data_IF_866671355005
#
_entry.id   IF_866671355005
#
_cell.length_a   1.000
_cell.length_b   1.000
_cell.length_c   1.000
_cell.angle_alpha   90.00
_cell.angle_beta   90.00
_cell.angle_gamma   90.00
#
_symmetry.space_group_name_H-M   'P 1'
#
loop_
_entity.id
_entity.type
_entity.pdbx_description
1 polymer ?
#
# COMPACT_ATOMS: atom_id res chain seq x y z
N UNK A 1 7.10 0.64 -19.53
CA UNK A 1 6.31 0.85 -20.58
C UNK A 1 7.00 2.06 -21.49
N UNK A 2 7.33 3.21 -20.68
CA UNK A 2 8.01 4.76 -21.38
C UNK A 2 9.18 4.07 -22.28
N UNK A 3 10.42 3.45 -21.25
CA UNK A 3 11.67 3.30 -22.18
C UNK A 3 11.30 2.28 -23.42
N UNK A 4 10.07 1.74 -23.70
CA UNK A 4 9.62 0.55 -24.86
C UNK A 4 9.00 1.57 -25.85
N UNK A 5 8.37 2.77 -25.65
CA UNK A 5 7.34 3.55 -26.61
C UNK A 5 8.31 4.30 -27.32
N UNK A 6 8.02 4.88 -28.65
CA UNK A 6 8.35 5.04 -29.82
C UNK A 6 8.29 6.77 -29.34
N UNK A 7 9.62 7.17 -29.50
CA UNK A 7 9.97 8.29 -29.13
C UNK A 7 9.09 9.41 -30.00
N UNK A 8 8.76 10.48 -29.16
CA UNK A 8 8.07 11.56 -29.57
C UNK A 8 6.37 11.53 -28.63
N UNK A 9 5.22 12.23 -29.59
CA UNK A 9 3.83 12.31 -29.11
C UNK A 9 3.50 11.09 -28.34
N UNK A 10 3.76 10.05 -28.88
CA UNK A 10 2.74 8.68 -28.66
C UNK A 10 3.80 8.48 -27.16
N UNK A 11 4.99 8.23 -26.58
CA UNK A 11 5.74 8.54 -25.09
C UNK A 11 5.04 9.54 -23.99
N UNK A 12 5.13 10.60 -24.83
CA UNK A 12 4.54 11.75 -24.18
C UNK A 12 3.61 11.94 -23.53
N UNK A 13 2.49 11.24 -24.24
CA UNK A 13 1.09 11.17 -24.02
C UNK A 13 1.21 9.53 -23.48
N UNK A 14 1.48 8.54 -23.46
CA UNK A 14 1.76 7.73 -22.19
C UNK A 14 1.99 7.99 -20.98
N UNK A 15 2.98 9.03 -21.29
CA UNK A 15 3.53 9.94 -20.07
C UNK A 15 2.47 10.33 -19.04
N UNK A 16 1.55 11.39 -19.86
CA UNK A 16 0.32 12.15 -19.21
C UNK A 16 -0.69 11.41 -19.04
N UNK A 17 -0.91 10.24 -19.55
CA UNK A 17 -1.86 9.40 -19.60
C UNK A 17 -1.93 8.66 -18.37
N UNK A 18 -0.58 8.21 -18.13
CA UNK A 18 -0.10 7.18 -16.23
C UNK A 18 -0.41 8.22 -15.17
N UNK A 19 0.19 9.82 -15.78
CA UNK A 19 -0.10 10.77 -14.39
C UNK A 19 -2.19 10.87 -14.46
N UNK A 20 -2.70 10.81 -15.41
CA UNK A 20 -4.21 10.86 -15.43
C UNK A 20 -4.73 9.77 -14.92
N UNK A 21 -4.32 8.54 -14.97
CA UNK A 21 -4.88 7.24 -13.89
C UNK A 21 -4.36 7.02 -12.58
N UNK A 22 -2.98 7.57 -12.18
CA UNK A 22 -2.58 7.92 -10.99
C UNK A 22 -3.67 8.98 -10.21
N UNK A 23 -3.92 10.66 -10.70
CA UNK A 23 -4.97 11.34 -10.34
C UNK A 23 -6.10 10.20 -10.18
N UNK A 24 -7.22 9.66 -11.35
CA UNK A 24 -7.86 8.95 -10.86
C UNK A 24 -7.78 8.18 -10.08
N UNK A 25 -6.94 7.31 -9.75
CA UNK A 25 -6.80 6.18 -8.71
C UNK A 25 -7.24 7.01 -6.97
N UNK A 26 -5.69 8.06 -7.10
CA UNK A 26 -5.80 8.90 -6.00
C UNK A 26 -7.46 9.88 -5.64
N UNK A 27 -8.23 9.84 -6.25
CA UNK A 27 -9.31 10.27 -5.57
C UNK A 27 -10.27 9.56 -5.53
N UNK A 28 -10.55 8.80 -6.20
CA UNK A 28 -11.28 7.61 -5.77
C UNK A 28 -10.97 6.66 -4.55
N UNK A 29 -9.51 6.19 -4.39
CA UNK A 29 -9.52 5.92 -3.23
C UNK A 29 -9.44 6.95 -1.65
N UNK A 30 -9.40 8.15 -2.09
CA UNK A 30 -9.67 9.31 -0.82
C UNK A 30 -11.37 9.12 -0.81
N UNK A 31 -12.32 9.14 -1.42
CA UNK A 31 -13.26 8.83 -1.46
C UNK A 31 -13.75 7.21 -0.17
N UNK A 32 -13.17 6.36 -0.77
CA UNK A 32 -13.00 4.80 0.00
C UNK A 32 -12.20 5.12 1.28
N UNK A 33 -11.25 5.89 1.27
CA UNK A 33 -10.43 6.06 2.53
C UNK A 33 -11.22 6.99 3.42
N UNK A 34 -12.45 7.85 2.90
CA UNK A 34 -13.23 8.65 4.17
C UNK A 34 -14.31 8.10 4.11
N UNK A 35 -15.19 7.11 3.70
CA UNK A 35 -16.03 6.51 3.93
C UNK A 35 -15.39 5.13 5.71
N UNK A 36 -14.16 4.67 5.14
CA UNK A 36 -13.80 3.70 5.89
C UNK A 36 -13.38 4.70 7.57
N UNK A 37 -12.59 5.89 7.49
CA UNK A 37 -12.50 6.64 8.23
C UNK A 37 -13.62 7.10 9.07
N UNK A 38 -14.22 7.43 8.30
CA UNK A 38 -16.25 7.91 8.96
C UNK A 38 -16.58 6.26 9.81
N UNK A 39 -16.88 5.44 9.44
CA UNK A 39 -17.21 4.35 9.72
C UNK A 39 -16.18 3.68 11.40
N UNK A 40 -15.50 3.76 11.35
CA UNK A 40 -14.24 3.97 12.12
C UNK A 40 -14.44 4.62 13.54
N UNK A 41 -14.89 6.02 12.92
CA UNK A 41 -15.01 7.24 13.85
C UNK A 41 -16.48 6.91 14.42
N UNK A 42 -17.19 6.70 14.03
CA UNK A 42 -19.13 6.92 14.04
C UNK A 42 -19.16 5.75 15.11
N UNK A 43 -18.73 4.37 14.34
CA UNK A 43 -18.97 3.09 14.32
C UNK A 43 -17.86 2.11 15.07
N UNK A 44 -18.25 1.13 15.83
CA UNK A 44 -17.10 0.39 15.92
C UNK A 44 -16.42 -0.63 15.39
N UNK A 45 -15.25 -1.13 15.57
CA UNK A 45 -14.29 -1.32 14.00
C UNK A 45 -15.14 -2.54 13.46
N UNK A 46 -15.89 -3.51 14.03
CA UNK A 46 -16.79 -4.44 13.44
C UNK A 46 -16.21 -5.86 13.85
N UNK A 47 -16.37 -6.79 13.46
CA UNK A 47 -16.26 -8.15 13.76
C UNK A 47 -14.68 -8.39 13.53
N UNK A 48 -14.26 -8.78 15.05
CA UNK A 48 -12.79 -9.15 15.18
C UNK A 48 -11.81 -9.87 13.81
N UNK A 49 -12.65 -10.69 13.12
CA UNK A 49 -12.09 -11.39 11.67
C UNK A 49 -11.93 -10.61 10.68
N UNK A 50 -12.88 -9.56 11.00
CA UNK A 50 -12.48 -8.19 10.06
C UNK A 50 -11.38 -7.06 9.98
N UNK A 51 -11.07 -7.13 11.48
CA UNK A 51 -9.43 -6.24 11.51
C UNK A 51 -8.55 -6.00 10.48
N UNK A 52 -7.84 -7.77 9.94
CA UNK A 52 -7.10 -7.15 8.78
C UNK A 52 -7.35 -6.55 7.55
N UNK A 53 -8.78 -6.46 7.36
CA UNK A 53 -8.90 -5.39 5.93
C UNK A 53 -8.85 -3.89 6.35
N UNK A 54 -8.51 -3.65 7.97
CA UNK A 54 -8.06 -2.57 7.92
C UNK A 54 -6.35 -1.98 7.31
N UNK A 55 -6.10 -2.82 7.10
CA UNK A 55 -4.61 -2.57 6.58
C UNK A 55 -5.04 -2.46 5.19
N UNK A 56 -5.63 -2.49 4.24
CA UNK A 56 -6.18 -2.32 2.62
C UNK A 56 -6.06 -1.16 2.37
N UNK A 57 -6.50 -0.01 3.46
CA UNK A 57 -6.16 1.63 3.04
C UNK A 57 -4.98 2.42 2.92
N UNK A 58 -3.48 1.23 3.73
CA UNK A 58 -2.21 1.76 3.04
C UNK A 58 -1.82 1.20 1.40
N UNK A 59 -2.94 0.22 0.87
CA UNK A 59 -2.76 -0.08 -0.94
C UNK A 59 -2.48 0.83 -1.53
N UNK A 60 -3.55 2.00 -1.77
CA UNK A 60 -3.53 2.95 -2.60
C UNK A 60 -2.91 3.77 -1.63
N UNK A 61 -2.49 4.12 -1.38
CA UNK A 61 -1.71 5.28 -0.41
C UNK A 61 0.10 4.57 -0.43
N UNK A 62 0.60 3.29 -0.40
CA UNK A 62 2.04 2.96 -0.61
C UNK A 62 2.10 3.09 -2.11
N UNK A 63 0.85 2.97 -3.29
CA UNK A 63 0.77 2.53 -4.47
C UNK A 63 1.24 3.65 -4.95
N UNK A 64 0.58 4.86 -4.43
CA UNK A 64 0.70 5.84 -5.39
C UNK A 64 1.83 6.61 -5.32
N UNK A 65 2.35 6.60 -3.69
CA UNK A 65 4.07 6.88 -3.49
C UNK A 65 4.85 6.38 -4.64
N UNK A 66 4.66 4.71 -4.86
CA UNK A 66 5.62 4.21 -5.72
C UNK A 66 4.87 4.38 -6.93
N UNK A 67 3.72 4.70 -7.42
CA UNK A 67 3.88 4.97 -8.93
C UNK A 67 4.50 6.47 -9.37
N UNK A 68 3.89 7.74 -8.15
CA UNK A 68 4.36 8.92 -8.72
C UNK A 68 6.67 8.99 -8.77
N UNK A 69 7.15 8.46 -7.64
CA UNK A 69 8.21 8.09 -7.88
C UNK A 69 8.65 7.00 -9.37
N UNK A 70 7.97 6.35 -9.79
CA UNK A 70 8.13 5.65 -10.81
C UNK A 70 7.92 6.41 -11.75
N UNK A 71 7.16 7.35 -12.17
CA UNK A 71 6.70 8.37 -12.88
C UNK A 71 7.95 9.79 -12.99
N UNK A 72 8.57 9.98 -12.03
CA UNK A 72 9.07 10.87 -11.91
C UNK A 72 10.81 10.55 -12.69
N UNK A 73 10.89 9.13 -12.19
CA UNK A 73 12.49 8.27 -12.37
C UNK A 73 12.27 8.34 -14.13
N UNK A 74 11.44 7.97 -14.40
CA UNK A 74 10.97 7.83 -16.00
C UNK A 74 10.87 9.33 -16.99
N UNK A 75 10.85 10.37 -16.42
CA UNK A 75 10.36 11.22 -17.02
C UNK A 75 11.36 11.87 -17.75
N UNK A 76 12.73 11.82 -17.21
CA UNK A 76 14.26 12.31 -18.50
C UNK A 76 14.09 11.44 -19.38
N UNK A 77 13.47 10.42 -19.78
CA UNK A 77 13.31 9.73 -20.75
C UNK A 77 12.44 10.44 -21.86
N UNK A 78 11.38 11.46 -21.44
CA UNK A 78 10.21 11.23 -22.41
C UNK A 78 9.97 13.10 -22.51
N UNK A 79 10.44 14.18 -21.16
CA UNK A 79 10.31 15.55 -21.56
C UNK A 79 11.65 15.84 -21.09
N UNK A 80 11.98 17.64 -21.25
CA UNK A 80 12.79 18.19 -21.21
C UNK A 80 13.22 18.30 -19.88
N UNK A 81 14.73 18.47 -19.50
CA UNK A 81 15.25 18.64 -18.31
C UNK A 81 14.62 19.79 -17.23
N UNK A 82 13.84 20.80 -17.80
CA UNK A 82 13.58 21.13 -16.36
C UNK A 82 11.79 20.74 -16.07
N UNK A 83 11.30 20.09 -17.00
CA UNK A 83 9.98 19.10 -16.09
C UNK A 83 9.93 17.93 -15.64
N UNK A 84 11.22 17.56 -16.25
CA UNK A 84 11.71 16.01 -15.50
C UNK A 84 12.09 16.55 -13.98
N UNK A 85 12.75 17.96 -13.52
CA UNK A 85 13.32 18.24 -12.34
C UNK A 85 11.69 18.62 -11.44
N UNK A 86 10.55 18.91 -12.21
CA UNK A 86 9.52 19.83 -11.49
C UNK A 86 9.25 18.04 -11.06
N UNK A 87 8.75 17.35 -11.95
CA UNK A 87 8.31 15.64 -11.72
C UNK A 87 9.25 14.97 -10.61
N UNK A 88 9.88 15.41 -10.42
CA UNK A 88 10.71 14.64 -8.99
C UNK A 88 10.38 15.67 -8.08
N UNK A 89 10.57 16.83 -8.34
CA UNK A 89 10.29 17.59 -6.77
C UNK A 89 8.83 17.43 -6.48
N UNK A 90 7.56 17.14 -7.37
CA UNK A 90 6.25 16.54 -7.00
C UNK A 90 6.28 15.34 -6.41
N UNK A 91 7.36 14.13 -6.82
CA UNK A 91 7.18 12.92 -6.44
C UNK A 91 7.57 13.07 -5.21
N UNK A 92 8.73 13.57 -4.83
CA UNK A 92 9.31 13.75 -3.41
C UNK A 92 8.35 14.48 -2.08
N UNK A 93 7.41 15.80 -2.77
CA UNK A 93 6.83 16.40 -1.38
C UNK A 93 5.62 15.81 -1.71
N UNK A 94 5.24 15.27 -2.88
CA UNK A 94 4.08 14.53 -2.55
C UNK A 94 3.65 12.99 -1.53
N UNK A 95 5.49 12.42 -1.99
CA UNK A 95 5.58 11.14 -1.33
C UNK A 95 5.88 10.78 -0.18
N UNK A 96 6.57 12.23 0.92
CA UNK A 96 6.97 12.64 2.33
C UNK A 96 5.25 12.87 2.81
N UNK A 97 4.72 13.39 1.96
CA UNK A 97 2.89 14.15 2.46
C UNK A 97 2.10 12.69 2.92
N UNK A 98 2.11 11.71 1.93
CA UNK A 98 1.69 10.73 1.68
C UNK A 98 2.15 9.73 2.37
N UNK A 99 3.63 9.80 2.90
CA UNK A 99 4.32 8.82 3.99
C UNK A 99 3.87 9.19 5.36
N UNK A 100 3.18 10.24 5.57
CA UNK A 100 2.90 11.04 6.99
C UNK A 100 1.59 10.08 7.38
N UNK A 101 0.47 10.28 6.45
CA UNK A 101 -0.45 9.69 6.33
C UNK A 101 -0.55 8.27 6.45
N UNK A 102 0.35 7.65 5.65
CA UNK A 102 0.70 6.13 5.62
C UNK A 102 1.25 5.72 6.85
N UNK A 103 2.58 6.19 7.73
CA UNK A 103 2.34 6.57 9.64
C UNK A 103 1.28 6.16 10.32
N UNK A 104 0.41 7.35 10.22
CA UNK A 104 -0.73 7.82 11.19
C UNK A 104 -1.70 6.18 10.76
N UNK A 105 -1.94 5.77 9.65
CA UNK A 105 -2.55 4.62 9.42
C UNK A 105 -2.44 3.50 10.12
N UNK A 106 -0.89 3.58 9.77
CA UNK A 106 -0.49 1.64 10.29
C UNK A 106 -0.07 2.38 11.70
N UNK A 107 -0.22 3.05 12.73
CA UNK A 107 -0.52 3.35 14.29
C UNK A 107 -1.90 2.99 14.12
N UNK A 108 -3.00 3.58 13.35
CA UNK A 108 -4.22 3.26 13.93
C UNK A 108 -4.68 1.96 13.53
N UNK A 109 -4.20 1.01 12.34
CA UNK A 109 -4.39 -0.38 12.18
C UNK A 109 -3.74 -1.40 12.88
N UNK A 110 -1.88 -0.88 13.45
CA UNK A 110 -1.82 -1.89 14.21
C UNK A 110 -1.94 -1.68 16.02
N UNK A 111 -2.47 -0.83 16.66
CA UNK A 111 -3.45 -0.38 17.83
C UNK A 111 -4.49 -1.34 17.98
N UNK A 112 -5.31 -1.22 16.59
CA UNK A 112 -6.40 -1.85 16.48
C UNK A 112 -5.95 -3.34 16.63
N UNK A 113 -5.31 -3.92 15.53
CA UNK A 113 -4.77 -5.12 15.41
C UNK A 113 -3.66 -5.70 16.81
N UNK A 114 -3.53 -5.56 17.35
CA UNK A 114 -2.77 -5.46 18.86
C UNK A 114 -3.92 -5.91 19.57
N UNK A 115 -4.83 -4.59 19.90
CA UNK A 115 -6.10 -4.92 20.76
C UNK A 115 -6.67 -5.97 20.41
N UNK A 116 -7.34 -6.43 19.67
CA UNK A 116 -8.12 -6.90 19.22
C UNK A 116 -7.37 -8.99 18.99
N UNK A 117 -6.35 -8.75 18.87
CA UNK A 117 -5.16 -9.93 19.15
C UNK A 117 -5.09 -10.03 20.54
N UNK A 118 -5.07 -9.49 21.83
CA UNK A 118 -5.05 -9.24 23.20
C UNK A 118 -6.28 -9.84 23.05
N UNK A 119 -7.50 -9.82 22.94
CA UNK A 119 -8.97 -10.23 23.05
C UNK A 119 -8.87 -11.83 22.29
N UNK A 120 -7.95 -12.64 21.38
CA UNK A 120 -8.36 -13.79 20.61
C UNK A 120 -8.97 -13.06 19.28
N UNK A 121 -8.05 -12.33 18.60
CA UNK A 121 -8.24 -12.43 16.91
C UNK A 121 -8.06 -14.04 15.92
N UNK A 122 -9.43 -14.14 16.06
CA UNK A 122 -9.28 -15.35 15.11
C UNK A 122 -8.56 -15.18 13.56
N UNK A 123 -8.31 -16.58 13.37
CA UNK A 123 -7.18 -16.65 11.92
C UNK A 123 -8.09 -16.77 10.63
N UNK A 124 -8.69 -15.38 9.90
CA UNK A 124 -8.97 -16.02 8.54
C UNK A 124 -8.24 -15.27 8.00
N UNK A 125 -8.61 -15.99 6.50
CA UNK A 125 -8.60 -15.02 5.32
C UNK A 125 -7.88 -13.85 5.07
N UNK A 126 -8.93 -13.27 5.96
CA UNK A 126 -8.71 -11.83 6.07
C UNK A 126 -7.28 -11.55 6.16
N UNK A 127 -6.85 -11.99 6.66
CA UNK A 127 -5.07 -12.10 7.09
C UNK A 127 -4.14 -11.67 6.09
N UNK A 128 -4.60 -11.82 4.57
CA UNK A 128 -3.97 -12.18 3.53
C UNK A 128 -3.79 -10.38 3.35
N UNK A 129 -4.80 -10.01 3.74
CA UNK A 129 -4.82 -7.66 3.25
C UNK A 129 -3.36 -7.86 3.97
N UNK A 130 -2.49 -8.14 4.97
CA UNK A 130 -1.50 -7.41 5.18
C UNK A 130 -0.48 -6.75 4.22
N UNK A 131 -0.51 -8.24 3.40
CA UNK A 131 0.68 -8.72 2.68
C UNK A 131 0.76 -7.60 1.30
N UNK A 132 -0.08 -7.17 0.51
CA UNK A 132 -0.63 -5.94 -0.66
C UNK A 132 -0.59 -4.93 -0.32
N UNK A 133 -1.03 -4.35 0.85
CA UNK A 133 -0.96 -2.85 1.27
C UNK A 133 0.53 -2.59 1.95
N UNK A 134 1.27 -3.90 2.94
CA UNK A 134 2.51 -2.98 3.32
C UNK A 134 3.57 -3.42 2.82
N UNK A 135 3.23 -4.11 1.23
CA UNK A 135 4.09 -4.68 -0.01
C UNK A 135 4.22 -3.10 -0.43
N UNK A 136 3.17 -2.22 -0.98
CA UNK A 136 3.53 -1.40 -1.98
C UNK A 136 3.70 0.24 -0.65
N UNK A 137 3.90 0.02 0.56
CA UNK A 137 4.66 0.85 1.41
C UNK A 137 5.55 0.35 1.01
N UNK A 138 6.81 -0.58 0.99
CA UNK A 138 7.73 -0.79 1.43
C UNK A 138 8.39 -0.36 -0.50
N UNK A 139 7.34 -0.48 -1.54
CA UNK A 139 8.03 -0.07 -2.99
C UNK A 139 7.90 1.31 -2.92
N UNK A 140 7.09 2.07 -2.52
CA UNK A 140 6.96 3.56 -1.98
C UNK A 140 8.07 4.36 -0.95
N UNK A 141 8.30 3.61 0.09
CA UNK A 141 9.70 4.07 0.44
C UNK A 141 10.69 3.82 0.04
N UNK A 142 11.00 2.55 -0.71
CA UNK A 142 12.53 2.58 -1.41
C UNK A 142 12.26 3.27 -2.36
N UNK A 143 11.35 3.72 -3.32
CA UNK A 143 11.65 5.02 -4.24
C UNK A 143 11.76 6.06 -3.42
N UNK A 144 11.14 6.92 -2.19
CA UNK A 144 11.52 7.64 -2.01
C UNK A 144 12.88 7.85 -0.94
N UNK A 145 13.38 7.01 -1.20
CA UNK A 145 14.49 7.21 0.02
C UNK A 145 16.08 7.16 -1.46
N UNK A 146 15.60 6.59 -2.53
CA UNK A 146 16.13 6.78 -3.52
C UNK A 146 16.28 7.92 -4.44
N UNK A 147 15.15 8.63 -4.44
CA UNK A 147 15.00 10.15 -4.76
C UNK A 147 15.59 11.04 -3.44
N UNK A 148 15.25 10.79 -2.11
CA UNK A 148 15.83 12.01 -1.05
C UNK A 148 17.27 11.52 -0.40
N UNK A 149 17.35 10.17 -0.82
CA UNK A 149 18.86 10.37 -0.27
C UNK A 149 19.39 9.88 0.82
N UNK A 150 18.07 9.63 2.02
CA UNK A 150 17.63 9.83 3.39
C UNK A 150 17.26 8.32 3.72
N UNK A 151 18.73 8.43 4.67
CA UNK A 151 18.76 6.90 5.54
C UNK A 151 17.80 6.66 6.69
N UNK A 152 16.75 7.41 7.02
CA UNK A 152 15.80 7.19 7.50
C UNK A 152 14.96 6.65 7.04
N UNK A 153 14.63 7.08 5.51
CA UNK A 153 13.36 6.41 4.75
C UNK A 153 13.50 4.95 3.99
N UNK A 154 15.04 4.51 3.96
CA UNK A 154 15.25 3.60 3.80
C UNK A 154 15.34 2.82 5.01
N UNK A 155 15.55 2.69 5.96
CA UNK A 155 15.93 2.24 7.22
C UNK A 155 13.60 1.85 7.15
N UNK A 156 12.97 2.51 7.57
CA UNK A 156 11.77 2.72 7.26
C UNK A 156 10.75 1.85 6.03
N UNK A 157 11.63 1.54 4.90
CA UNK A 157 11.31 0.27 3.97
C UNK A 157 11.79 -0.82 3.97
N UNK A 158 12.90 -0.99 5.00
CA UNK A 158 13.40 -2.34 5.58
C UNK A 158 12.57 -2.95 6.60
N UNK A 159 11.75 -1.72 7.78
CA UNK A 159 11.51 -2.16 8.82
C UNK A 159 9.94 -2.71 7.88
N UNK A 160 9.30 -1.81 7.04
CA UNK A 160 7.95 -2.25 6.70
C UNK A 160 8.34 -3.95 5.68
N UNK A 161 9.79 -3.88 4.78
CA UNK A 161 9.43 -5.44 4.26
C UNK A 161 9.77 -6.61 5.95
N UNK A 162 10.73 -6.11 6.76
CA UNK A 162 10.74 -7.13 7.76
C UNK A 162 9.09 -7.51 8.38
N UNK A 163 8.69 -6.65 8.19
CA UNK A 163 7.11 -6.90 9.10
C UNK A 163 6.21 -7.94 8.17
N UNK A 164 6.40 -6.48 7.14
CA UNK A 164 5.63 -8.06 5.19
C UNK A 164 6.23 -9.15 5.68
N UNK A 165 7.74 -9.77 5.68
CA UNK A 165 7.85 -11.22 5.09
C UNK A 165 7.18 -12.12 6.56
N UNK A 166 7.42 -11.30 7.71
CA UNK A 166 6.98 -12.04 9.08
C UNK A 166 5.08 -12.10 8.96
N UNK A 167 4.44 -10.99 8.79
CA UNK A 167 3.16 -11.07 8.46
C UNK A 167 2.85 -12.40 7.10
N UNK A 168 3.44 -12.61 6.20
CA UNK A 168 2.99 -13.33 5.22
C UNK A 168 3.59 -14.98 5.65
N UNK A 169 4.67 -14.79 6.03
CA UNK A 169 5.05 -16.55 6.75
C UNK A 169 4.20 -16.90 7.72
N UNK A 170 3.47 -15.97 8.76
CA UNK A 170 2.60 -16.61 9.96
C UNK A 170 1.11 -17.09 8.57
N UNK A 171 1.20 -15.84 7.71
CA UNK A 171 -0.30 -16.19 7.32
C UNK A 171 -0.54 -17.59 6.21
N UNK A 172 0.66 -17.67 5.87
CA UNK A 172 1.08 -18.82 4.37
C UNK A 172 1.20 -20.12 5.69
N UNK A 173 1.74 -20.16 6.93
CA UNK A 173 1.66 -21.07 7.95
C UNK A 173 0.30 -21.71 8.39
N UNK A 174 -0.30 -20.76 8.90
CA UNK A 174 -1.98 -20.94 9.34
C UNK A 174 -2.81 -21.04 8.24
N UNK A 175 -2.99 -20.23 6.68
CA UNK A 175 -3.34 -21.20 5.94
C UNK A 175 -3.03 -22.52 5.41
N UNK A 176 -1.84 -23.10 4.99
CA UNK A 176 -1.67 -24.32 5.24
C UNK A 176 -2.34 -25.24 6.32
N UNK A 177 -2.07 -25.28 7.62
CA UNK A 177 -2.29 -25.83 8.42
C UNK A 177 -3.83 -25.83 8.60
N UNK A 178 -4.54 -25.01 8.03
CA UNK A 178 -6.05 -24.95 8.13
C UNK A 178 -6.67 -25.68 7.19
N UNK A 179 -6.13 -25.27 5.97
CA UNK A 179 -6.57 -25.98 4.84
C UNK A 179 -6.48 -27.60 4.38
N UNK A 180 -4.65 -27.77 4.47
CA UNK A 180 -4.03 -29.31 4.51
C UNK A 180 -4.15 -29.73 5.58
N UNK A 181 -3.77 -29.70 6.96
CA UNK A 181 -3.81 -30.64 8.01
C UNK A 181 -4.85 -30.49 8.93
N UNK A 182 -5.55 -29.25 8.97
CA UNK A 182 -7.17 -29.29 9.11
C UNK A 182 -8.31 -29.94 8.80
N UNK A 183 -8.15 -29.49 7.46
CA UNK A 183 -9.63 -28.95 6.21
C UNK A 183 -10.20 -28.14 6.82
N UNK A 184 -10.27 -27.44 7.93
CA UNK A 184 -11.13 -26.30 8.61
C UNK A 184 -11.87 -25.55 7.59
N UNK A 185 -10.15 -25.20 7.30
CA UNK A 185 -10.63 -23.51 6.35
C UNK A 185 -11.16 -23.29 5.27
N UNK A 186 -11.31 -24.49 4.38
CA UNK A 186 -12.55 -24.30 3.08
C UNK A 186 -13.55 -25.58 3.64
N UNK A 187 -14.32 -25.79 4.73
CA UNK A 187 -15.03 -26.71 4.22
C UNK A 187 -15.88 -25.52 4.29
N UNK A 188 -17.25 -26.02 3.80
CA UNK A 188 -18.99 -25.02 3.71
C UNK A 188 -18.96 -25.17 4.91
N UNK A 189 -19.80 -23.57 4.88
CA UNK A 189 -20.64 -22.93 6.25
C UNK A 189 -21.15 -24.11 6.63
N UNK A 190 -21.19 -24.39 8.12
CA UNK A 190 -22.08 -24.97 8.68
C UNK A 190 -23.72 -24.51 8.87
N UNK A 191 -24.69 -25.15 9.05
CA UNK A 191 -26.07 -24.73 8.82
C UNK A 191 -26.04 -24.32 10.58
N UNK A 192 -26.65 -23.10 10.50
CA UNK A 192 -26.64 -22.57 12.00
C UNK A 192 -27.85 -23.14 12.84
#
# INVERSE_FOLDING_TARGET
LLPYAPAGQVRETLLWSCYGFFGLSLVTSLVVITLIWNRLAQHKVGAAGMVPTLWIVLGPVGQSITAVNLLASNAPTVVDASTAHALLVVALVYGFAMLGFALLWTVIALAITIRTAREHLPFSLTWWSFTFPVGTCVTGLNGLALHSGLTVVAVLAVVYYAGLVAAWITVAVRTFHGSVIRGTLLAPPQPA
#
